data_IF_085161334117
#
_entry.id   IF_085161334117
#
_cell.length_a   1.000
_cell.length_b   1.000
_cell.length_c   1.000
_cell.angle_alpha   90.00
_cell.angle_beta   90.00
_cell.angle_gamma   90.00
#
_symmetry.space_group_name_H-M   'P 1'
#
loop_
_entity.id
_entity.type
_entity.pdbx_description
1 polymer ?
#
# COMPACT_ATOMS: atom_id res chain seq x y z
N UNK A 1 -3.58 -10.92 -37.83
CA UNK A 1 -2.24 -11.40 -37.70
C UNK A 1 -2.48 -11.31 -36.18
N UNK A 2 -2.51 -13.08 -35.80
CA UNK A 2 -2.23 -13.27 -34.11
C UNK A 2 -0.67 -13.14 -33.95
N UNK A 3 -0.58 -12.32 -32.36
CA UNK A 3 0.79 -11.91 -32.22
C UNK A 3 0.68 -13.10 -30.49
N UNK A 4 1.71 -14.11 -30.36
CA UNK A 4 1.79 -14.36 -28.51
C UNK A 4 2.36 -13.61 -28.18
N UNK A 5 2.00 -13.59 -26.87
CA UNK A 5 2.49 -13.14 -26.38
C UNK A 5 2.94 -13.66 -24.51
N UNK A 6 4.01 -13.48 -23.80
CA UNK A 6 4.29 -14.02 -23.08
C UNK A 6 4.97 -13.19 -21.61
N UNK A 7 4.64 -13.66 -20.21
CA UNK A 7 4.91 -12.70 -19.29
C UNK A 7 5.33 -13.82 -18.35
N UNK A 8 5.31 -12.80 -16.93
CA UNK A 8 5.36 -13.68 -15.53
C UNK A 8 4.59 -12.58 -14.61
N UNK A 9 3.51 -13.46 -13.99
CA UNK A 9 3.13 -12.34 -12.81
C UNK A 9 2.81 -13.04 -11.54
N UNK A 10 3.50 -11.63 -10.43
CA UNK A 10 3.93 -11.94 -9.39
C UNK A 10 3.31 -10.90 -8.24
N UNK A 11 3.03 -11.60 -6.91
CA UNK A 11 2.55 -10.64 -6.09
C UNK A 11 3.40 -8.97 -5.84
N UNK A 12 3.36 -8.50 -5.20
CA UNK A 12 4.00 -7.59 -4.77
C UNK A 12 5.41 -7.34 -4.27
N UNK A 13 5.88 -8.32 -3.38
CA UNK A 13 6.79 -9.08 -2.84
C UNK A 13 7.63 -9.68 -4.07
N UNK A 14 6.99 -9.97 -5.20
CA UNK A 14 7.88 -10.81 -6.47
C UNK A 14 7.61 -12.29 -6.52
N UNK A 15 7.19 -12.77 -5.01
CA UNK A 15 6.57 -14.21 -5.09
C UNK A 15 5.68 -14.84 -6.20
N UNK A 16 5.83 -15.23 -7.11
CA UNK A 16 5.41 -15.74 -8.45
C UNK A 16 3.81 -16.31 -7.77
N UNK A 17 2.78 -15.84 -8.86
CA UNK A 17 0.87 -16.29 -8.67
C UNK A 17 0.74 -17.14 -9.69
N UNK A 18 -0.18 -18.15 -8.95
CA UNK A 18 -0.42 -18.91 -9.87
C UNK A 18 -1.97 -18.79 -10.47
N UNK A 19 -2.56 -19.33 -11.37
CA UNK A 19 -3.87 -19.71 -11.69
C UNK A 19 -4.99 -17.90 -12.04
N UNK A 20 -3.86 -17.25 -12.40
CA UNK A 20 -4.02 -15.96 -13.17
C UNK A 20 -4.55 -15.82 -14.25
N UNK A 21 -5.64 -15.52 -14.48
CA UNK A 21 -6.40 -15.22 -15.69
C UNK A 21 -5.66 -14.20 -16.84
N UNK A 22 -5.11 -13.85 -17.77
CA UNK A 22 -4.28 -12.74 -18.37
C UNK A 22 -4.69 -12.53 -19.74
N UNK A 23 -5.74 -11.16 -20.19
CA UNK A 23 -6.21 -11.17 -21.38
C UNK A 23 -5.51 -9.78 -21.78
N UNK A 24 -5.70 -9.23 -22.97
CA UNK A 24 -5.75 -8.02 -23.68
C UNK A 24 -6.75 -7.55 -24.72
N UNK A 25 -6.57 -6.59 -23.95
CA UNK A 25 -7.63 -5.62 -23.70
C UNK A 25 -7.27 -4.12 -24.94
N UNK A 26 -7.92 -3.21 -25.50
CA UNK A 26 -7.90 -1.68 -25.81
C UNK A 26 -8.48 -1.04 -25.06
N UNK A 27 -8.09 -0.10 -24.94
CA UNK A 27 -9.19 1.27 -24.21
C UNK A 27 -10.05 2.38 -24.95
N UNK A 28 -11.03 2.37 -24.61
CA UNK A 28 -11.81 2.82 -25.74
C UNK A 28 -11.80 4.12 -24.98
N UNK A 29 -12.64 5.44 -25.52
CA UNK A 29 -12.99 6.29 -24.84
C UNK A 29 -14.45 6.29 -24.12
N UNK A 30 -14.41 7.02 -22.79
CA UNK A 30 -15.46 7.28 -22.09
C UNK A 30 -16.79 7.03 -22.53
N UNK A 31 -17.45 6.20 -22.26
CA UNK A 31 -18.51 5.54 -22.21
C UNK A 31 -18.70 4.37 -23.47
N UNK A 32 -17.71 4.17 -24.34
CA UNK A 32 -17.83 2.73 -24.80
C UNK A 32 -17.02 1.85 -24.01
N UNK A 33 -17.37 0.37 -24.83
CA UNK A 33 -17.07 -0.65 -23.93
C UNK A 33 -15.55 -1.08 -24.48
N UNK A 34 -14.65 -1.54 -23.66
CA UNK A 34 -13.21 -1.98 -24.11
C UNK A 34 -13.22 -3.15 -25.27
N UNK A 35 -12.05 -3.27 -25.61
CA UNK A 35 -12.25 -4.41 -27.19
C UNK A 35 -11.07 -5.45 -26.99
N UNK A 36 -11.84 -6.88 -26.53
CA UNK A 36 -11.45 -7.78 -26.55
C UNK A 36 -10.00 -8.78 -27.51
N UNK A 37 -9.08 -8.18 -27.00
CA UNK A 37 -8.26 -8.62 -28.28
C UNK A 37 -7.44 -10.19 -27.95
N UNK A 38 -8.30 -10.23 -27.11
CA UNK A 38 -7.74 -12.23 -27.00
C UNK A 38 -8.17 -13.04 -27.52
N UNK A 39 -7.38 -13.70 -28.47
CA UNK A 39 -7.83 -15.23 -28.86
C UNK A 39 -7.70 -15.88 -27.83
N UNK A 40 -6.55 -16.28 -27.13
CA UNK A 40 -6.47 -17.54 -26.52
C UNK A 40 -6.08 -16.70 -24.71
N UNK A 41 -6.43 -16.96 -24.06
CA UNK A 41 -6.01 -15.93 -22.75
C UNK A 41 -4.88 -17.02 -22.22
N UNK A 42 -4.22 -16.29 -21.12
CA UNK A 42 -3.01 -16.64 -21.16
C UNK A 42 -3.67 -17.41 -19.37
N UNK A 43 -3.05 -18.55 -18.66
CA UNK A 43 -2.93 -18.91 -17.64
C UNK A 43 -1.92 -19.23 -17.10
N UNK A 44 -1.50 -18.52 -15.30
CA UNK A 44 -0.17 -18.69 -15.36
C UNK A 44 0.48 -20.10 -14.12
N UNK A 45 1.11 -20.67 -14.80
CA UNK A 45 1.83 -21.54 -13.87
C UNK A 45 2.14 -21.17 -12.87
N UNK A 46 2.63 -22.47 -11.65
CA UNK A 46 3.22 -22.47 -10.68
C UNK A 46 4.32 -21.46 -10.34
N UNK A 47 4.82 -21.25 -11.48
CA UNK A 47 6.37 -20.54 -11.42
C UNK A 47 5.73 -18.54 -12.17
N UNK A 48 4.43 -18.36 -12.19
CA UNK A 48 3.96 -17.20 -12.21
C UNK A 48 3.81 -17.17 -13.66
N UNK A 49 4.39 -17.89 -14.33
CA UNK A 49 4.66 -17.90 -16.02
C UNK A 49 3.16 -18.27 -16.83
N UNK A 50 3.28 -17.53 -17.64
CA UNK A 50 1.78 -17.45 -19.18
C UNK A 50 2.10 -17.24 -20.13
N UNK A 51 1.56 -17.45 -21.27
CA UNK A 51 1.20 -17.41 -22.26
C UNK A 51 0.00 -17.40 -23.12
N UNK A 52 -0.39 -16.27 -23.91
CA UNK A 52 -1.61 -15.96 -24.56
C UNK A 52 -1.41 -15.68 -25.90
N UNK A 53 -2.47 -15.29 -26.50
CA UNK A 53 -2.69 -15.31 -27.78
C UNK A 53 -3.34 -14.20 -27.76
N UNK A 54 -3.32 -12.96 -28.86
CA UNK A 54 -3.86 -11.75 -28.88
C UNK A 54 -4.04 -11.66 -30.80
N UNK A 55 -4.90 -10.97 -31.16
CA UNK A 55 -5.07 -10.15 -32.51
C UNK A 55 -4.96 -8.37 -32.09
N UNK A 56 -3.96 -8.06 -32.52
CA UNK A 56 -3.81 -6.14 -32.30
C UNK A 56 -4.71 -5.21 -33.32
N UNK A 57 -5.13 -5.80 -34.30
CA UNK A 57 -6.20 -5.22 -35.33
C UNK A 57 -7.77 -5.11 -34.82
N UNK A 58 -8.19 -6.22 -33.44
CA UNK A 58 -9.08 -6.17 -33.25
C UNK A 58 -10.34 -5.18 -32.55
N UNK A 59 -9.06 -4.22 -32.09
CA UNK A 59 -9.45 -3.06 -31.31
C UNK A 59 -9.90 -1.82 -32.75
N UNK A 60 -10.24 -2.32 -34.37
CA UNK A 60 -10.92 -1.10 -35.03
C UNK A 60 -12.59 -1.38 -34.74
N UNK A 61 -12.81 -0.45 -34.36
CA UNK A 61 -14.21 0.13 -34.56
C UNK A 61 -14.90 0.11 -35.84
N UNK A 62 -15.76 0.00 -36.63
CA UNK A 62 -16.23 0.29 -37.94
C UNK A 62 -17.97 0.80 -37.70
N UNK A 63 -18.12 1.95 -38.35
CA UNK A 63 -19.51 2.98 -38.58
C UNK A 63 -19.86 2.20 -39.88
N UNK A 64 -20.71 2.08 -39.65
CA UNK A 64 -21.80 1.69 -41.02
C UNK A 64 -22.45 2.95 -41.39
N UNK A 65 -22.24 3.79 -42.96
CA UNK A 65 -22.43 4.90 -43.21
C UNK A 65 -23.88 4.14 -44.59
N UNK A 66 -24.79 3.95 -43.68
CA UNK A 66 -26.19 3.74 -45.32
C UNK A 66 -26.31 5.42 -46.29
N UNK A 67 -25.90 5.19 -47.41
CA UNK A 67 -25.84 6.14 -48.33
C UNK A 67 -27.86 5.89 -48.42
N UNK A 68 -27.86 7.73 -48.66
CA UNK A 68 -29.25 8.17 -48.57
C UNK A 68 -29.72 7.54 -50.36
N UNK A 69 -30.58 6.69 -50.35
CA UNK A 69 -30.84 6.57 -51.42
C UNK A 69 -31.77 7.11 -52.43
N UNK A 70 -31.16 8.73 -53.32
CA UNK A 70 -31.54 9.30 -53.89
C UNK A 70 -32.48 8.31 -55.11
N UNK A 71 -33.84 9.38 -55.39
CA UNK A 71 -34.76 7.98 -55.83
C UNK A 71 -34.27 7.93 -57.48
N UNK A 72 -33.42 8.95 -58.10
CA UNK A 72 -33.37 8.93 -59.26
C UNK A 72 -31.77 8.82 -60.24
N UNK A 73 -31.17 7.90 -59.80
CA UNK A 73 -30.01 7.46 -60.43
C UNK A 73 -30.23 5.70 -61.08
N UNK A 74 -29.44 5.76 -62.69
CA UNK A 74 -30.16 4.84 -63.68
C UNK A 74 -29.73 3.65 -63.46
N UNK A 75 -28.28 3.39 -62.04
CA UNK A 75 -27.70 2.41 -62.34
C UNK A 75 -27.49 1.33 -60.93
N UNK A 76 -28.58 1.91 -60.14
CA UNK A 76 -28.93 0.86 -59.04
C UNK A 76 -28.92 -0.95 -59.29
N UNK A 77 -28.32 -1.38 -59.15
CA UNK A 77 -28.04 -2.88 -58.64
C UNK A 77 -28.47 -3.12 -57.23
N UNK A 78 -29.45 -3.25 -56.83
CA UNK A 78 -30.42 -3.97 -55.53
C UNK A 78 -29.26 -4.88 -55.32
N UNK A 79 -28.32 -4.82 -54.34
CA UNK A 79 -27.79 -5.08 -53.14
C UNK A 79 -28.42 -4.65 -52.08
N UNK A 80 -29.10 -5.29 -51.57
CA UNK A 80 -29.87 -4.67 -50.33
C UNK A 80 -28.71 -4.87 -49.36
N UNK A 81 -28.19 -4.25 -48.29
CA UNK A 81 -27.85 -4.50 -47.32
C UNK A 81 -26.14 -3.59 -46.87
N UNK A 82 -26.01 -3.57 -47.84
CA UNK A 82 -23.56 -3.38 -47.78
C UNK A 82 -23.77 -1.88 -47.25
N UNK A 83 -24.04 -1.30 -46.43
CA UNK A 83 -23.53 -0.17 -45.93
C UNK A 83 -22.24 0.25 -45.81
N UNK A 84 -21.66 1.29 -46.46
CA UNK A 84 -20.24 1.40 -46.42
C UNK A 84 -19.62 1.59 -44.65
N UNK A 85 -18.40 0.51 -44.48
CA UNK A 85 -18.26 0.38 -43.44
C UNK A 85 -16.66 1.42 -43.45
N UNK A 86 -17.17 1.96 -42.61
CA UNK A 86 -15.56 2.68 -42.59
C UNK A 86 -14.53 2.80 -40.79
N UNK A 87 -13.50 2.75 -40.87
CA UNK A 87 -13.07 2.62 -39.19
C UNK A 87 -13.16 3.49 -38.54
N UNK A 88 -13.69 3.87 -37.49
CA UNK A 88 -13.68 4.67 -36.61
C UNK A 88 -11.92 5.46 -36.10
N UNK A 89 -11.93 6.71 -37.05
CA UNK A 89 -10.63 6.97 -36.95
C UNK A 89 -10.42 8.01 -35.42
N UNK A 90 -10.92 8.62 -34.82
CA UNK A 90 -11.10 8.19 -32.91
C UNK A 90 -10.30 6.90 -32.63
N UNK A 91 -10.53 6.21 -33.04
CA UNK A 91 -9.86 5.20 -31.73
C UNK A 91 -8.29 5.00 -32.04
N UNK A 92 -8.05 4.89 -30.29
CA UNK A 92 -6.92 5.27 -30.18
C UNK A 92 -5.87 3.92 -29.97
N UNK A 93 -5.47 2.71 -30.60
CA UNK A 93 -4.40 1.87 -29.91
C UNK A 93 -4.08 1.82 -28.52
N UNK A 94 -4.56 1.63 -27.69
CA UNK A 94 -4.21 2.16 -26.29
C UNK A 94 -4.20 0.38 -25.68
N UNK A 95 -3.15 -0.64 -25.64
CA UNK A 95 -3.24 -1.98 -25.27
C UNK A 95 -2.97 -2.22 -23.68
N UNK A 96 -4.02 -2.99 -23.36
CA UNK A 96 -3.51 -2.92 -21.74
C UNK A 96 -3.95 -4.73 -21.69
N UNK A 97 -3.04 -5.48 -20.48
CA UNK A 97 -3.44 -6.55 -20.02
C UNK A 97 -4.09 -6.49 -18.85
N UNK A 98 -5.09 -7.53 -18.84
CA UNK A 98 -5.47 -7.18 -17.24
C UNK A 98 -5.10 -8.92 -17.14
N UNK A 99 -5.43 -8.89 -15.57
CA UNK A 99 -5.20 -9.85 -14.81
C UNK A 99 -6.49 -10.20 -13.87
N UNK A 100 -6.90 -11.58 -13.85
CA UNK A 100 -8.03 -11.95 -13.25
C UNK A 100 -7.90 -13.19 -12.56
N UNK A 101 -7.80 -12.82 -10.94
CA UNK A 101 -7.34 -13.59 -10.06
C UNK A 101 -7.94 -13.78 -8.86
N UNK A 102 -8.27 -14.77 -8.00
CA UNK A 102 -9.19 -14.69 -6.69
C UNK A 102 -8.02 -14.71 -5.41
N UNK A 103 -8.23 -13.59 -5.11
CA UNK A 103 -7.03 -13.45 -3.31
C UNK A 103 -8.23 -13.66 -1.81
N UNK A 104 -7.76 -14.13 -1.55
CA UNK A 104 -8.95 -14.22 0.25
C UNK A 104 -10.43 -14.53 -0.38
N UNK A 105 -10.48 -15.33 -1.40
CA UNK A 105 -12.06 -16.04 -1.51
C UNK A 105 -12.70 -14.74 -2.73
N UNK A 106 -12.22 -13.38 -2.76
CA UNK A 106 -12.34 -12.25 -3.69
C UNK A 106 -12.32 -12.79 -5.09
N UNK A 107 -12.71 -12.35 -6.07
CA UNK A 107 -12.53 -11.98 -7.29
C UNK A 107 -12.17 -10.77 -7.98
N UNK A 108 -10.79 -10.44 -7.80
CA UNK A 108 -9.73 -9.23 -8.45
C UNK A 108 -9.79 -9.27 -9.77
N UNK A 109 -9.70 -8.03 -10.11
CA UNK A 109 -8.74 -7.24 -11.58
C UNK A 109 -7.84 -6.49 -11.43
N UNK A 110 -6.82 -6.53 -11.79
CA UNK A 110 -6.19 -5.91 -12.24
C UNK A 110 -4.93 -5.27 -13.45
N UNK A 111 -5.58 -4.04 -13.85
CA UNK A 111 -5.03 -3.98 -15.28
C UNK A 111 -3.25 -3.07 -15.46
N UNK A 112 -2.65 -3.48 -16.74
CA UNK A 112 -0.85 -2.68 -16.75
C UNK A 112 -1.19 -2.57 -18.05
N UNK A 113 -1.15 -1.48 -18.70
CA UNK A 113 -0.59 -0.78 -20.10
C UNK A 113 0.33 -2.00 -20.58
N UNK A 114 0.03 -2.39 -21.12
CA UNK A 114 0.53 -3.53 -22.51
C UNK A 114 1.75 -2.71 -23.24
N UNK A 115 2.96 -2.56 -22.81
CA UNK A 115 4.27 -2.38 -23.26
C UNK A 115 5.40 -3.14 -24.08
N UNK A 116 5.80 -2.51 -24.66
CA UNK A 116 7.09 -3.65 -25.56
C UNK A 116 7.90 -4.66 -24.90
N UNK A 117 8.52 -3.76 -24.41
CA UNK A 117 9.33 -4.35 -23.15
C UNK A 117 9.02 -4.95 -21.92
N UNK A 118 7.62 -5.18 -21.10
CA UNK A 118 7.26 -5.18 -19.93
C UNK A 118 6.71 -6.68 -19.90
N UNK A 119 7.54 -8.10 -19.56
CA UNK A 119 7.44 -8.81 -18.94
C UNK A 119 6.94 -9.61 -17.66
N UNK A 120 7.12 -8.68 -16.81
CA UNK A 120 6.86 -8.87 -15.17
C UNK A 120 5.78 -8.13 -15.08
N UNK A 121 4.86 -8.30 -13.82
CA UNK A 121 3.64 -8.26 -14.06
C UNK A 121 3.92 -7.88 -12.30
N UNK A 122 3.60 -6.84 -11.25
CA UNK A 122 3.43 -7.25 -9.94
C UNK A 122 2.00 -6.54 -9.78
N UNK A 123 1.19 -7.43 -9.07
CA UNK A 123 -0.14 -7.61 -8.76
C UNK A 123 -0.21 -6.41 -7.28
N UNK A 124 -0.91 -6.15 -6.66
CA UNK A 124 -0.65 -4.89 -5.68
C UNK A 124 -0.88 -5.97 -4.56
N UNK A 125 -1.33 -7.28 -4.09
CA UNK A 125 -1.36 -7.78 -2.88
C UNK A 125 -0.02 -8.39 -2.49
N UNK A 126 0.05 -8.44 -1.53
CA UNK A 126 1.12 -9.40 -1.26
C UNK A 126 0.45 -10.99 -1.23
N UNK A 127 1.37 -11.70 -0.59
CA UNK A 127 0.70 -13.15 0.05
C UNK A 127 0.62 -13.24 1.38
N UNK A 128 -1.07 -14.19 1.46
CA UNK A 128 -1.58 -14.09 3.02
C UNK A 128 -0.06 -14.19 4.25
N UNK A 129 0.00 -13.43 5.17
CA UNK A 129 1.09 -13.63 5.82
C UNK A 129 0.37 -13.60 7.43
N UNK A 130 0.53 -15.13 8.08
CA UNK A 130 0.14 -14.89 9.91
C UNK A 130 1.36 -14.33 10.44
N UNK A 131 1.26 -12.63 10.83
CA UNK A 131 2.60 -11.93 11.61
C UNK A 131 2.50 -12.26 12.64
N UNK A 132 3.23 -13.13 13.91
CA UNK A 132 3.30 -12.85 15.10
C UNK A 132 4.82 -12.71 15.44
N UNK A 133 4.25 -11.03 16.25
CA UNK A 133 5.51 -10.72 17.20
C UNK A 133 6.68 -11.33 17.48
N UNK A 134 6.39 -12.44 18.74
CA UNK A 134 7.26 -13.56 18.95
C UNK A 134 8.10 -14.16 17.99
N UNK A 135 7.55 -14.53 17.05
CA UNK A 135 8.06 -15.67 16.05
C UNK A 135 8.73 -14.24 14.64
N UNK A 136 8.34 -13.09 14.61
CA UNK A 136 8.88 -12.53 13.10
C UNK A 136 9.36 -11.35 13.47
N UNK A 137 9.59 -10.52 14.39
CA UNK A 137 9.79 -9.26 15.29
C UNK A 137 11.25 -9.60 15.65
N UNK A 138 12.17 -8.74 15.78
CA UNK A 138 13.19 -8.39 16.10
C UNK A 138 13.19 -8.89 17.79
N UNK A 139 14.52 -9.66 18.35
CA UNK A 139 14.66 -9.77 19.69
C UNK A 139 15.20 -8.89 20.73
N UNK A 140 15.38 -7.52 19.83
CA UNK A 140 16.47 -6.82 20.38
C UNK A 140 15.46 -5.05 20.35
N UNK A 141 15.66 -4.25 21.51
CA UNK A 141 14.82 -3.46 21.45
C UNK A 141 15.48 -2.06 20.26
N UNK A 142 14.36 -1.21 20.21
CA UNK A 142 14.79 -0.31 19.16
C UNK A 142 15.20 1.05 19.63
N UNK A 143 17.08 0.60 20.12
CA UNK A 143 17.55 1.83 20.94
C UNK A 143 19.14 1.46 20.46
N UNK A 144 19.23 1.71 19.19
CA UNK A 144 20.75 2.21 18.12
C UNK A 144 21.66 3.37 18.93
N UNK A 145 22.92 2.50 19.72
CA UNK A 145 23.74 3.35 19.94
C UNK A 145 24.02 4.82 18.88
N UNK A 146 24.77 6.05 19.30
CA UNK A 146 25.16 6.91 18.19
C UNK A 146 24.20 8.28 18.07
N UNK A 147 24.29 8.58 16.79
CA UNK A 147 23.55 9.34 16.15
C UNK A 147 22.65 9.22 14.62
N UNK A 148 21.32 9.56 14.46
CA UNK A 148 20.88 9.15 13.31
C UNK A 148 20.91 9.82 12.17
N UNK A 149 21.43 10.68 12.31
CA UNK A 149 21.70 11.19 11.03
C UNK A 149 23.23 11.10 10.03
N UNK A 150 22.84 11.12 8.94
CA UNK A 150 23.85 11.22 8.41
C UNK A 150 25.14 11.83 7.52
N UNK A 151 24.58 13.27 8.17
CA UNK A 151 25.78 14.51 7.90
C UNK A 151 26.97 14.53 9.35
N UNK A 152 27.71 14.21 8.60
CA UNK A 152 28.92 14.53 9.44
C UNK A 152 28.71 16.01 10.07
N UNK A 153 28.22 15.31 11.06
CA UNK A 153 28.04 16.56 12.62
C UNK A 153 29.55 17.24 12.76
N UNK A 154 29.34 18.54 11.90
CA UNK A 154 30.42 19.41 12.26
C UNK A 154 30.97 19.73 13.71
N UNK A 155 32.27 19.54 13.86
CA UNK A 155 32.82 19.37 15.54
C UNK A 155 32.08 20.37 16.39
N UNK A 156 31.12 21.71 16.09
CA UNK A 156 30.24 22.34 17.04
C UNK A 156 28.64 21.56 17.30
N UNK A 157 28.45 20.73 16.81
CA UNK A 157 27.03 20.21 17.00
C UNK A 157 27.71 19.00 18.14
N UNK A 158 28.57 18.42 18.13
CA UNK A 158 28.99 17.42 19.28
C UNK A 158 28.84 18.12 20.94
N UNK A 159 27.38 18.83 21.13
CA UNK A 159 26.74 19.28 22.39
C UNK A 159 26.49 17.74 23.03
N UNK A 160 26.99 18.04 24.06
CA UNK A 160 26.39 16.58 25.15
C UNK A 160 25.33 16.94 25.31
N UNK A 161 24.08 17.10 24.55
CA UNK A 161 22.74 17.28 24.50
C UNK A 161 22.09 16.67 23.34
N UNK A 162 22.66 15.80 22.33
CA UNK A 162 22.52 15.08 21.55
C UNK A 162 22.26 13.60 21.87
N UNK A 163 21.09 13.30 21.66
CA UNK A 163 20.97 12.11 22.64
C UNK A 163 21.97 11.00 22.26
N UNK A 164 22.46 9.96 22.94
CA UNK A 164 23.62 9.26 22.43
C UNK A 164 23.10 7.80 22.40
N UNK A 165 21.43 7.95 21.73
CA UNK A 165 21.06 6.62 21.04
C UNK A 165 19.95 7.07 20.01
N UNK A 166 19.28 6.43 19.05
CA UNK A 166 18.10 6.58 18.51
C UNK A 166 17.54 5.47 18.02
N UNK A 167 16.37 5.91 17.76
CA UNK A 167 16.00 4.36 17.08
C UNK A 167 15.25 4.27 15.55
N UNK A 168 15.18 3.07 14.56
CA UNK A 168 14.88 2.73 13.88
C UNK A 168 13.49 2.22 13.69
N UNK A 169 12.31 2.57 14.03
CA UNK A 169 11.39 1.81 14.51
C UNK A 169 10.86 1.57 13.10
N UNK A 170 10.59 2.41 12.32
CA UNK A 170 10.09 2.17 10.65
C UNK A 170 10.89 1.06 9.99
N UNK A 171 12.28 1.47 9.61
CA UNK A 171 12.96 0.04 9.62
C UNK A 171 13.05 -1.47 10.22
N UNK A 172 12.98 -1.13 11.50
CA UNK A 172 12.70 -2.83 11.77
C UNK A 172 11.34 -3.26 11.82
N UNK A 173 10.37 -2.22 11.65
CA UNK A 173 9.09 -3.12 11.22
C UNK A 173 8.94 -3.87 9.79
N UNK A 174 9.81 -2.66 9.03
CA UNK A 174 9.52 -2.90 7.42
C UNK A 174 10.39 -4.20 7.54
N UNK A 175 11.40 -4.03 8.31
CA UNK A 175 12.66 -5.33 7.81
C UNK A 175 11.82 -6.81 8.50
N UNK A 176 11.28 -7.01 9.63
CA UNK A 176 10.45 -7.82 10.04
C UNK A 176 9.22 -8.18 9.15
N UNK A 177 8.48 -7.71 8.46
CA UNK A 177 8.02 -7.99 7.48
C UNK A 177 8.07 -8.49 6.33
N UNK A 178 9.60 -7.70 5.98
CA UNK A 178 10.37 -8.55 4.62
C UNK A 178 10.82 -9.71 5.33
N UNK A 179 11.54 -9.83 5.82
CA UNK A 179 11.37 -11.17 6.36
C UNK A 179 10.50 -12.51 6.56
N UNK A 180 9.61 -12.02 6.98
CA UNK A 180 8.04 -13.25 7.48
C UNK A 180 7.83 -12.86 5.89
N UNK A 181 7.65 -12.19 5.19
CA UNK A 181 6.86 -12.25 3.79
C UNK A 181 7.88 -13.23 2.57
N UNK A 182 9.38 -13.15 3.30
CA UNK A 182 10.34 -14.15 2.72
C UNK A 182 10.35 -15.13 3.12
N UNK A 183 9.44 -15.60 3.75
CA UNK A 183 9.58 -17.16 4.96
C UNK A 183 10.97 -17.25 5.29
N UNK A 184 11.48 -16.24 5.97
CA UNK A 184 12.79 -16.31 6.85
C UNK A 184 12.83 -15.74 7.70
N UNK A 185 13.38 -16.69 8.65
CA UNK A 185 13.91 -16.66 9.98
C UNK A 185 14.46 -15.12 10.00
N UNK A 186 13.88 -14.42 11.03
CA UNK A 186 14.78 -13.39 11.47
C UNK A 186 16.24 -13.52 12.01
N UNK A 187 16.96 -12.90 12.35
CA UNK A 187 18.24 -12.93 13.00
C UNK A 187 18.32 -13.25 14.48
N UNK A 188 19.02 -14.03 14.68
CA UNK A 188 18.25 -15.12 16.81
C UNK A 188 19.06 -14.38 16.98
N UNK A 189 19.43 -13.23 17.48
CA UNK A 189 20.32 -12.54 18.27
C UNK A 189 19.75 -11.45 19.30
N UNK A 190 19.61 -11.12 20.70
CA UNK A 190 19.02 -10.15 21.13
C UNK A 190 20.23 -8.94 21.46
N UNK A 191 21.00 -8.94 21.09
CA UNK A 191 21.91 -7.79 20.78
C UNK A 191 21.62 -7.17 19.96
N UNK A 192 21.42 -5.42 20.25
CA UNK A 192 21.19 -4.21 19.02
C UNK A 192 22.46 -4.25 18.12
N UNK A 193 22.30 -4.73 16.77
CA UNK A 193 23.28 -4.47 16.10
C UNK A 193 24.07 -3.59 15.44
N UNK A 194 25.77 -3.31 16.17
CA UNK A 194 26.73 -2.38 16.01
C UNK A 194 26.40 -1.54 14.75
N UNK A 195 26.84 -0.59 14.98
CA UNK A 195 26.25 0.55 13.86
C UNK A 195 27.57 0.16 12.18
N UNK A 196 26.79 -0.12 11.43
CA UNK A 196 27.70 -0.48 10.05
C UNK A 196 27.56 -1.73 9.84
N UNK A 197 27.48 -2.82 10.75
CA UNK A 197 27.06 -4.08 10.18
C UNK A 197 25.91 -4.59 9.25
N UNK A 198 26.29 -5.59 8.79
CA UNK A 198 24.91 -5.81 7.66
C UNK A 198 23.39 -5.88 8.10
N UNK A 199 22.87 -5.83 9.22
CA UNK A 199 22.04 -5.87 9.85
C UNK A 199 21.98 -4.64 9.94
N UNK A 200 22.68 -3.45 10.77
CA UNK A 200 22.57 -2.36 11.32
C UNK A 200 21.92 -1.41 9.94
N UNK A 201 22.78 -1.42 8.35
CA UNK A 201 22.59 -0.93 7.47
C UNK A 201 21.18 -1.01 6.85
N UNK A 202 20.76 -2.09 7.43
CA UNK A 202 19.67 -2.18 6.35
C UNK A 202 18.43 -2.40 7.06
N UNK A 203 18.33 -2.28 8.41
CA UNK A 203 17.53 -1.63 9.61
C UNK A 203 17.12 -0.13 9.08
N UNK A 204 18.73 0.32 8.80
CA UNK A 204 18.87 1.91 8.51
C UNK A 204 17.99 2.30 6.90
N UNK A 205 18.47 1.10 6.13
CA UNK A 205 18.16 1.68 4.94
C UNK A 205 16.81 1.45 4.48
N UNK A 206 15.85 0.46 5.99
CA UNK A 206 14.35 0.37 5.73
C UNK A 206 13.22 1.89 6.46
N UNK A 207 14.33 2.47 7.45
CA UNK A 207 13.92 3.43 8.02
C UNK A 207 14.09 4.75 7.13
N UNK A 208 15.15 4.48 6.31
CA UNK A 208 14.72 5.91 5.25
C UNK A 208 14.02 5.65 3.95
N UNK A 209 13.32 4.71 3.66
CA UNK A 209 12.34 4.00 2.95
C UNK A 209 11.15 4.25 3.39
N UNK A 210 10.90 4.32 4.75
CA UNK A 210 9.69 4.68 5.47
C UNK A 210 9.74 5.89 5.72
N UNK A 211 10.27 7.22 5.21
CA UNK A 211 10.28 8.42 5.55
C UNK A 211 9.68 8.64 3.90
N UNK A 212 9.61 7.94 2.91
CA UNK A 212 8.97 8.35 1.62
C UNK A 212 10.14 8.97 0.46
N UNK A 213 9.87 8.70 -0.48
CA UNK A 213 10.41 9.70 -1.48
C UNK A 213 10.45 11.47 -1.39
N UNK A 214 11.86 11.96 -1.19
CA UNK A 214 11.73 13.20 -0.96
C UNK A 214 10.71 13.62 0.44
N UNK A 215 11.14 12.58 1.30
CA UNK A 215 10.57 12.59 2.62
C UNK A 215 9.06 13.26 3.20
N UNK A 216 8.43 12.83 2.09
CA UNK A 216 6.72 13.20 2.22
C UNK A 216 6.10 12.07 3.45
N UNK A 217 6.49 11.71 3.97
CA UNK A 217 5.46 10.93 5.31
C UNK A 217 6.11 11.47 6.67
N UNK A 218 7.73 11.46 6.33
CA UNK A 218 8.19 12.77 7.66
C UNK A 218 7.40 14.12 7.86
N UNK A 219 7.19 14.80 6.21
CA UNK A 219 5.84 15.86 6.32
C UNK A 219 4.87 15.46 6.87
N UNK A 220 4.17 14.39 6.19
CA UNK A 220 2.66 13.76 6.98
C UNK A 220 3.04 13.84 7.84
N UNK A 221 4.06 13.03 9.02
CA UNK A 221 4.14 13.13 10.77
C UNK A 221 3.86 14.21 10.91
N UNK A 222 4.78 15.36 10.42
CA UNK A 222 5.03 16.61 11.10
C UNK A 222 3.41 17.33 11.22
N UNK A 223 2.84 17.16 10.14
CA UNK A 223 1.61 18.35 9.77
C UNK A 223 0.70 17.70 11.10
N UNK A 224 0.63 16.45 11.27
CA UNK A 224 0.18 15.11 12.42
C UNK A 224 0.51 15.57 13.54
N UNK A 225 1.70 15.94 14.06
CA UNK A 225 1.96 16.61 15.17
C UNK A 225 1.92 17.37 15.37
N UNK A 226 1.32 18.64 14.63
CA UNK A 226 0.63 20.01 15.11
C UNK A 226 -0.67 20.16 14.48
N UNK A 227 -1.40 18.92 14.37
CA UNK A 227 -2.50 19.46 14.31
C UNK A 227 -3.22 19.59 15.98
N UNK A 228 -4.16 19.88 16.37
CA UNK A 228 -3.98 20.47 17.48
C UNK A 228 -4.89 19.53 18.21
N UNK A 229 -5.48 19.64 19.34
CA UNK A 229 -6.66 18.67 20.58
C UNK A 229 -7.94 19.58 20.58
N UNK A 230 -9.06 18.99 19.87
CA UNK A 230 -10.45 19.22 20.57
C UNK A 230 -11.59 19.94 19.75
N UNK A 231 -10.89 19.86 18.14
CA UNK A 231 -12.22 20.38 17.17
C UNK A 231 -13.08 19.28 16.42
N UNK A 232 -13.37 19.83 15.51
CA UNK A 232 -14.22 18.72 14.34
C UNK A 232 -13.20 18.13 13.09
N UNK A 233 -12.06 18.24 13.06
CA UNK A 233 -11.31 18.32 11.92
C UNK A 233 -10.11 17.61 12.42
N UNK A 234 -9.42 17.17 13.39
CA UNK A 234 -8.91 16.40 14.34
C UNK A 234 -7.88 14.94 13.58
N UNK A 235 -7.12 14.74 14.61
CA UNK A 235 -6.50 13.33 14.63
C UNK A 235 -7.42 11.99 14.85
N UNK A 236 -8.47 12.83 15.50
CA UNK A 236 -9.65 11.39 16.09
C UNK A 236 -10.02 11.28 14.65
N UNK A 237 -10.77 12.24 13.91
CA UNK A 237 -11.76 11.80 12.11
C UNK A 237 -10.51 11.25 11.38
N UNK A 238 -9.89 12.40 11.30
CA UNK A 238 -8.75 11.38 10.51
C UNK A 238 -8.01 9.99 10.95
N UNK A 239 -7.85 9.60 11.88
CA UNK A 239 -7.59 8.37 12.20
C UNK A 239 -8.63 7.59 11.58
N UNK A 240 -9.97 7.67 11.97
CA UNK A 240 -11.09 7.47 11.26
C UNK A 240 -11.32 6.79 10.02
N UNK A 241 -10.91 7.78 9.19
CA UNK A 241 -11.02 7.72 7.40
C UNK A 241 -9.70 6.78 7.51
N UNK A 242 -8.47 7.02 7.82
CA UNK A 242 -7.18 6.00 7.58
C UNK A 242 -7.66 4.86 8.08
N UNK A 243 -8.00 4.72 9.25
CA UNK A 243 -8.57 3.10 9.73
C UNK A 243 -9.27 2.34 8.48
N UNK A 244 -10.10 2.95 8.13
CA UNK A 244 -11.09 2.49 6.58
C UNK A 244 -10.10 1.75 5.97
N UNK A 245 -9.09 2.45 5.76
CA UNK A 245 -7.84 1.54 4.73
C UNK A 245 -7.26 0.65 5.38
N UNK A 246 -6.58 0.98 6.57
CA UNK A 246 -6.37 -0.03 7.49
C UNK A 246 -6.70 -1.44 7.56
N UNK A 247 -8.21 -1.22 7.54
CA UNK A 247 -9.09 -2.72 7.79
C UNK A 247 -9.45 -3.21 6.82
N UNK A 248 -9.54 -2.63 5.36
CA UNK A 248 -9.25 -3.61 4.53
C UNK A 248 -8.23 -4.42 4.10
N UNK A 249 -6.57 -3.81 4.43
CA UNK A 249 -5.66 -4.50 4.06
C UNK A 249 -5.47 -5.41 5.40
N UNK A 250 -5.68 -5.19 6.55
CA UNK A 250 -5.56 -6.08 7.64
C UNK A 250 -6.41 -7.30 7.04
N UNK A 251 -8.30 -7.20 6.75
CA UNK A 251 -8.92 -8.20 6.43
C UNK A 251 -8.19 -8.92 5.46
N UNK A 252 -7.46 -8.62 4.38
CA UNK A 252 -6.66 -9.57 3.48
C UNK A 252 -5.60 -9.86 4.27
N UNK A 253 -5.28 -10.13 5.25
CA UNK A 253 -4.06 -10.49 6.13
C UNK A 253 -2.63 -9.82 5.38
N UNK A 254 -2.70 -8.34 5.47
CA UNK A 254 -1.38 -7.82 4.85
C UNK A 254 -1.32 -6.67 6.17
N UNK A 255 -0.26 -7.19 6.62
CA UNK A 255 -0.06 -5.83 7.67
C UNK A 255 0.29 -4.65 7.14
N UNK A 256 0.38 -3.51 8.04
CA UNK A 256 0.34 -2.50 7.53
C UNK A 256 1.12 -1.81 8.85
N UNK A 257 2.30 -0.97 8.38
CA UNK A 257 3.13 0.29 9.19
C UNK A 257 2.08 1.14 9.04
N UNK A 258 2.05 1.49 10.65
CA UNK A 258 1.05 2.73 11.32
C UNK A 258 2.46 3.59 11.98
N UNK A 259 2.55 4.75 11.16
CA UNK A 259 2.99 5.88 12.13
C UNK A 259 2.09 6.08 13.43
N UNK A 260 2.39 5.81 14.51
CA UNK A 260 2.04 6.78 15.71
C UNK A 260 2.03 8.18 16.06
N UNK A 261 1.13 8.96 16.53
CA UNK A 261 1.33 10.08 16.99
C UNK A 261 1.15 10.16 18.78
N UNK A 262 2.35 10.48 19.01
CA UNK A 262 1.89 10.37 20.75
C UNK A 262 2.57 11.99 21.28
N UNK A 263 3.29 13.08 20.27
CA UNK A 263 3.36 14.03 20.93
C UNK A 263 2.71 15.40 20.02
N UNK A 264 2.12 16.97 20.78
CA UNK A 264 2.27 17.61 19.69
C UNK A 264 2.73 19.07 20.02
N UNK A 265 2.99 19.87 18.72
CA UNK A 265 4.01 20.81 18.50
C UNK A 265 3.08 22.30 18.13
N UNK A 266 3.12 22.60 18.92
CA UNK A 266 2.67 24.09 18.63
C UNK A 266 3.23 25.00 17.72
N UNK A 267 5.01 25.22 17.52
CA UNK A 267 5.45 25.77 16.65
C UNK A 267 6.74 24.79 16.28
N UNK A 268 7.26 25.22 15.09
CA UNK A 268 8.35 24.69 14.20
C UNK A 268 9.64 24.16 15.40
N UNK A 269 9.65 25.05 16.38
CA UNK A 269 10.70 25.22 17.13
C UNK A 269 10.49 23.97 18.47
N UNK A 270 9.25 23.36 18.43
CA UNK A 270 9.13 22.43 19.57
C UNK A 270 8.85 21.21 18.15
N UNK A 271 8.16 21.28 16.84
CA UNK A 271 8.35 19.88 16.21
C UNK A 271 9.76 19.49 16.01
N UNK A 272 10.87 20.04 15.90
CA UNK A 272 12.45 19.80 15.17
C UNK A 272 12.70 18.90 16.08
N UNK A 273 12.14 18.92 17.26
CA UNK A 273 12.47 17.85 18.82
C UNK A 273 10.82 16.35 18.65
N UNK A 274 10.19 17.18 18.90
CA UNK A 274 9.11 15.93 19.43
C UNK A 274 8.66 15.35 17.92
N UNK A 275 9.32 15.59 16.82
CA UNK A 275 8.72 14.93 15.46
C UNK A 275 9.31 13.54 15.85
N UNK A 276 10.37 13.06 16.37
CA UNK A 276 11.17 12.35 16.68
C UNK A 276 10.75 11.44 17.74
N UNK A 277 9.97 11.95 18.83
CA UNK A 277 9.31 10.98 19.86
C UNK A 277 7.80 10.19 19.20
N UNK A 278 7.63 10.45 18.24
CA UNK A 278 6.88 9.44 17.63
C UNK A 278 6.92 8.46 16.69
N UNK A 279 6.57 7.50 17.22
CA UNK A 279 6.62 5.64 17.12
C UNK A 279 6.00 5.31 15.39
N UNK A 280 6.80 4.17 15.16
CA UNK A 280 6.07 3.57 13.79
C UNK A 280 6.44 1.85 14.46
N UNK A 281 5.21 1.30 14.36
CA UNK A 281 4.47 -0.01 14.75
C UNK A 281 4.03 -0.70 13.65
N UNK A 282 3.78 -2.25 13.58
CA UNK A 282 3.28 -3.02 12.50
C UNK A 282 1.86 -3.74 13.12
N UNK A 283 0.88 -2.56 12.29
CA UNK A 283 -0.29 -3.57 12.57
C UNK A 283 -0.64 -5.11 12.01
N UNK A 284 -1.09 -6.19 12.88
CA UNK A 284 -1.05 -7.66 11.90
C UNK A 284 -2.30 -7.76 11.99
N UNK A 285 -3.29 -7.49 12.90
CA UNK A 285 -4.17 -8.12 13.20
C UNK A 285 -5.58 -7.07 13.95
N UNK A 286 -6.76 -6.71 13.73
CA UNK A 286 -7.93 -6.59 14.78
C UNK A 286 -9.01 -6.97 14.89
N UNK A 287 -9.71 -6.45 15.82
CA UNK A 287 -10.83 -6.77 16.47
C UNK A 287 -12.07 -5.81 16.47
N UNK A 288 -13.38 -5.90 15.89
CA UNK A 288 -14.16 -4.60 16.08
C UNK A 288 -15.01 -5.43 16.93
N UNK A 289 -15.53 -4.42 18.58
CA UNK A 289 -16.44 -4.59 19.17
C UNK A 289 -17.86 -4.36 19.00
N UNK A 290 -18.91 -4.17 19.41
CA UNK A 290 -20.49 -4.58 19.24
C UNK A 290 -20.45 -2.79 19.43
N UNK A 291 -20.12 -1.85 20.13
CA UNK A 291 -19.86 -0.20 20.33
C UNK A 291 -19.53 0.11 19.10
N UNK A 292 -18.84 0.04 18.72
CA UNK A 292 -18.09 0.14 16.91
C UNK A 292 -16.55 0.73 17.40
N UNK A 293 -15.70 0.25 18.28
CA UNK A 293 -14.32 0.39 18.62
C UNK A 293 -13.20 -0.80 18.62
N UNK A 294 -12.00 -0.25 17.91
CA UNK A 294 -11.18 -1.41 18.37
C UNK A 294 -10.56 -1.12 18.35
N UNK A 295 -9.36 -3.03 18.55
CA UNK A 295 -8.40 -3.60 19.26
C UNK A 295 -7.18 -3.95 17.63
N UNK A 296 -6.43 -3.42 18.16
CA UNK A 296 -5.77 -3.23 16.78
C UNK A 296 -4.14 -4.56 17.58
N UNK A 297 -3.66 -5.20 17.02
CA UNK A 297 -2.64 -5.73 17.46
C UNK A 297 -1.37 -5.32 16.91
N UNK A 298 -0.70 -5.16 17.03
CA UNK A 298 0.67 -4.28 16.99
C UNK A 298 2.19 -5.23 16.92
N UNK A 299 3.13 -5.40 16.36
CA UNK A 299 4.18 -5.52 16.98
C UNK A 299 5.06 -3.85 17.02
N UNK A 300 4.84 -4.07 18.20
CA UNK A 300 6.31 -2.36 18.68
C UNK A 300 7.81 -2.94 18.78
N UNK A 301 8.36 -2.93 17.87
CA UNK A 301 9.80 -3.01 17.95
C UNK A 301 10.65 -2.17 18.89
N UNK A 302 9.82 -1.40 20.45
CA UNK A 302 10.84 -0.94 21.35
C UNK A 302 10.20 -1.90 22.54
N UNK A 303 9.43 -2.95 22.54
CA UNK A 303 8.62 -3.92 22.96
C UNK A 303 8.98 -5.50 22.78
N UNK A 304 10.18 -6.39 22.57
CA UNK A 304 10.81 -7.46 21.78
C UNK A 304 9.66 -8.57 22.28
N UNK A 305 9.38 -9.66 20.98
CA UNK A 305 8.85 -10.61 21.33
C UNK A 305 7.21 -10.31 22.57
N UNK A 306 6.94 -9.43 22.55
CA UNK A 306 5.59 -9.30 22.83
C UNK A 306 3.97 -9.48 21.86
N UNK A 307 3.45 -10.22 21.94
CA UNK A 307 1.86 -10.36 21.15
C UNK A 307 1.15 -9.86 21.64
N UNK A 308 0.75 -9.19 23.23
CA UNK A 308 -0.28 -8.64 23.79
C UNK A 308 0.19 -7.13 23.83
N UNK A 309 0.39 -6.51 22.15
CA UNK A 309 0.54 -5.00 22.38
C UNK A 309 -0.76 -4.61 21.60
N UNK A 310 -1.28 -3.94 21.77
CA UNK A 310 -2.56 -3.63 20.94
C UNK A 310 -2.77 -1.90 21.14
N UNK A 311 -3.36 -1.13 20.04
CA UNK A 311 -3.82 -0.32 20.06
C UNK A 311 -5.38 -0.13 20.34
N UNK A 312 -6.19 0.35 21.37
CA UNK A 312 -7.17 0.42 21.11
C UNK A 312 -7.74 1.51 21.43
N UNK A 313 -8.71 1.85 19.90
CA UNK A 313 -9.34 3.03 18.96
C UNK A 313 -10.65 2.94 19.87
N UNK A 314 -11.36 3.79 20.24
CA UNK A 314 -13.37 4.30 20.71
C UNK A 314 -13.35 5.02 19.66
N UNK A 315 -14.94 4.75 19.69
CA UNK A 315 -15.54 5.94 18.64
C UNK A 315 -16.12 7.08 19.92
N UNK A 316 -15.74 8.43 19.61
CA UNK A 316 -15.94 9.12 20.18
C UNK A 316 -16.58 10.40 19.07
N UNK A 317 -17.82 10.86 19.54
CA UNK A 317 -18.57 12.17 19.44
C UNK A 317 -17.53 13.23 18.94
N UNK A 318 -17.24 13.78 17.82
CA UNK A 318 -16.54 15.05 17.60
C UNK A 318 -17.75 16.30 17.59
N UNK A 319 -18.58 16.09 17.09
CA UNK A 319 -19.64 17.00 16.93
C UNK A 319 -20.73 17.05 15.96
N UNK A 320 -21.52 18.16 15.58
CA UNK A 320 -22.51 17.77 14.83
C UNK A 320 -22.46 19.41 13.86
N UNK A 321 -22.45 18.61 12.54
CA UNK A 321 -22.45 19.57 11.36
C UNK A 321 -24.08 19.99 10.75
N UNK A 322 -24.29 20.88 10.73
CA UNK A 322 -25.83 21.27 9.98
C UNK A 322 -25.14 21.71 8.52
N UNK A 323 -25.51 20.12 7.83
CA UNK A 323 -25.84 20.12 6.57
C UNK A 323 -27.18 20.96 6.01
N UNK A 324 -27.26 21.42 5.08
CA UNK A 324 -28.45 22.19 4.79
C UNK A 324 -29.70 21.27 4.49
N UNK A 325 -29.17 20.12 4.28
CA UNK A 325 -30.74 18.95 4.81
C UNK A 325 -30.86 18.60 5.67
N UNK A 326 -29.94 17.91 6.65
CA UNK A 326 -30.11 17.03 8.27
C UNK A 326 -28.67 17.89 8.53
N UNK A 327 -29.01 17.36 10.13
CA UNK A 327 -27.62 17.34 10.75
C UNK A 327 -26.85 15.82 11.18
N UNK A 328 -25.68 16.30 10.67
CA UNK A 328 -24.89 15.16 10.56
C UNK A 328 -23.95 14.88 11.77
N UNK A 329 -23.90 13.85 12.66
CA UNK A 329 -23.11 13.63 13.58
C UNK A 329 -21.38 13.24 13.21
N UNK A 330 -20.59 13.72 13.13
CA UNK A 330 -19.21 13.82 13.17
C UNK A 330 -18.63 12.68 14.40
N UNK A 331 -18.02 11.90 13.93
CA UNK A 331 -17.40 10.91 14.88
C UNK A 331 -16.02 10.42 14.37
N UNK A 332 -14.98 10.10 15.30
CA UNK A 332 -13.73 9.73 15.21
C UNK A 332 -13.33 9.18 16.40
N UNK A 333 -12.19 8.47 16.38
CA UNK A 333 -11.40 7.38 17.04
C UNK A 333 -10.07 8.18 18.19
N UNK A 334 -10.84 7.89 19.48
CA UNK A 334 -10.27 7.85 20.25
C UNK A 334 -8.90 6.95 20.61
N UNK A 335 -7.40 7.06 20.63
CA UNK A 335 -6.70 5.96 20.65
C UNK A 335 -6.14 5.89 22.17
N UNK A 336 -5.50 4.35 22.20
CA UNK A 336 -4.58 4.41 23.53
C UNK A 336 -3.47 3.27 23.02
N UNK A 337 -2.64 3.08 22.90
CA UNK A 337 -1.55 1.88 23.29
C UNK A 337 -1.80 1.56 24.56
N UNK A 338 -1.64 -0.06 24.72
CA UNK A 338 -1.88 -1.31 25.71
C UNK A 338 -0.36 -2.05 25.84
N UNK A 339 -0.39 -2.66 27.33
CA UNK A 339 0.40 -3.22 27.19
C UNK A 339 -0.13 -4.69 27.74
N UNK A 340 0.02 -5.75 27.79
CA UNK A 340 -0.60 -6.80 28.26
C UNK A 340 -1.93 -6.25 29.45
N UNK A 341 -3.21 -5.18 28.33
CA UNK A 341 -4.50 -4.39 28.79
C UNK A 341 -4.09 -3.53 30.13
N UNK A 342 -2.60 -3.10 30.42
CA UNK A 342 -2.60 -2.26 31.12
C UNK A 342 -1.77 -0.93 30.22
N UNK A 343 -2.35 0.77 30.08
CA UNK A 343 -2.26 1.60 29.90
C UNK A 343 -0.80 1.80 29.49
N UNK A 344 -0.22 1.82 28.42
CA UNK A 344 1.14 2.10 28.12
C UNK A 344 1.35 3.40 27.39
N UNK A 345 0.72 3.69 26.79
CA UNK A 345 0.95 4.88 26.24
C UNK A 345 -0.41 5.86 25.42
N UNK A 346 -0.77 7.48 25.26
CA UNK A 346 -1.32 8.07 24.82
C UNK A 346 -1.25 7.96 23.19
N UNK A 347 -2.26 7.33 22.59
CA UNK A 347 -2.36 8.00 20.76
C UNK A 347 -3.38 8.84 20.49
N UNK A 348 -2.64 9.85 20.33
CA UNK A 348 -3.38 11.57 19.30
C UNK A 348 -3.88 10.69 18.83
N UNK A 349 -3.26 10.26 17.45
CA UNK A 349 -3.96 9.28 16.17
C UNK A 349 -2.61 8.65 15.62
N UNK A 350 -3.60 8.05 14.38
CA UNK A 350 -2.54 7.23 13.92
C UNK A 350 -2.75 7.15 12.32
N UNK A 351 -2.01 6.78 11.48
CA UNK A 351 -1.90 6.70 10.07
C UNK A 351 -1.39 5.51 9.42
N UNK A 352 -1.43 5.39 8.22
CA UNK A 352 -0.85 4.41 7.21
C UNK A 352 0.45 4.66 6.43
N UNK A 353 1.68 4.09 6.89
CA UNK A 353 2.58 4.40 6.44
C UNK A 353 2.89 3.63 4.91
N UNK A 354 3.37 3.93 4.06
CA UNK A 354 3.91 3.85 2.62
C UNK A 354 4.84 2.09 2.96
N UNK A 355 4.65 0.94 2.48
CA UNK A 355 5.76 -0.11 2.64
C UNK A 355 5.46 -0.40 0.82
N UNK A 356 6.80 -0.88 0.76
CA UNK A 356 7.35 -2.04 -0.30
C UNK A 356 7.76 -2.59 0.16
N UNK A 357 7.73 -4.27 -0.36
CA UNK A 357 8.75 -5.46 0.02
C UNK A 357 10.39 -5.22 -0.33
N UNK A 358 10.72 -5.77 0.18
CA UNK A 358 12.58 -5.98 -0.02
C UNK A 358 13.01 -7.07 0.25
N UNK A 359 13.49 -7.83 -0.42
CA UNK A 359 14.32 -9.09 -0.19
C UNK A 359 15.20 -9.00 1.09
N UNK A 360 15.61 -9.20 2.25
CA UNK A 360 16.06 -9.54 3.26
C UNK A 360 17.65 -9.86 2.45
N UNK A 361 18.44 -9.11 3.20
CA UNK A 361 19.78 -9.65 3.26
C UNK A 361 20.74 -10.96 3.90
N UNK A 362 21.34 -11.83 2.77
CA UNK A 362 21.71 -12.95 3.54
C UNK A 362 23.03 -12.66 4.68
N UNK A 363 22.58 -13.09 5.99
CA UNK A 363 23.61 -13.12 7.18
C UNK A 363 23.98 -14.68 7.15
N UNK A 364 25.63 -14.16 6.84
CA UNK A 364 25.91 -15.91 6.96
C UNK A 364 27.26 -15.82 8.36
#
# INVERSE_FOLDING_TARGET
>A
MKVKFSGSVCYANGVPLANVIARIFDQDPSGKKDDDLTVTPGISDNTGRFSLTYEPLRYLDFHSINPSLAPDEPFNTTAVGSGLRLPDFGDIYLPYIEFSYTHHGRDLQHRSPLRIFQTIFLLPENPLLEFLPSLHGFHFPNKFAGYFLPFSAPGFIASSKVARSYGLCGGMCAAAYDFALAGKTIPQTNGIPHQGTRLHRYLFQRQMDSFGGMAQQLVKVAQWTCLPEGTLMWTHSRTSDEFNTIRQKLDDKNPVILALIYEHANSMKELSHRIFNNHQVLAYAYQQNDAGGFTINIYDPNLPGRDDVVIQADPVILGVVNANTSPTTVTGLKSTQLLGGSFYAQVRGFFSMPYLPVLPPKFN
#
